data_IF_148265400582
#
_entry.id   IF_148265400582
#
_cell.length_a   1.000
_cell.length_b   1.000
_cell.length_c   1.000
_cell.angle_alpha   90.00
_cell.angle_beta   90.00
_cell.angle_gamma   90.00
#
_symmetry.space_group_name_H-M   'P 1'
#
loop_
_entity.id
_entity.type
_entity.pdbx_description
1 polymer ?
#
# COMPACT_ATOMS: atom_id res chain seq x y z
N UNK A 1 25.18 -13.71 23.84
CA UNK A 1 27.04 -12.88 23.87
C UNK A 1 26.89 -12.95 22.11
N UNK A 2 26.81 -12.17 21.24
CA UNK A 2 26.93 -11.85 19.52
C UNK A 2 28.81 -11.67 19.43
N UNK A 3 29.43 -12.28 19.08
CA UNK A 3 30.72 -11.98 18.23
C UNK A 3 30.85 -11.70 16.97
N UNK A 4 30.64 -10.91 16.17
CA UNK A 4 30.96 -10.66 14.69
C UNK A 4 32.60 -11.08 14.56
N UNK A 5 32.20 -11.69 12.83
CA UNK A 5 33.18 -12.50 12.64
C UNK A 5 34.25 -12.25 12.17
N UNK A 6 34.63 -10.67 12.41
CA UNK A 6 36.13 -9.86 12.18
C UNK A 6 36.71 -10.06 13.80
N UNK A 7 36.01 -10.23 14.86
CA UNK A 7 36.80 -10.43 15.92
C UNK A 7 37.37 -12.08 15.99
N UNK A 8 36.67 -12.67 15.35
CA UNK A 8 37.15 -14.69 15.41
C UNK A 8 38.02 -14.97 14.24
N UNK A 9 37.89 -14.14 13.19
CA UNK A 9 38.32 -14.43 11.56
C UNK A 9 40.14 -15.17 11.77
N UNK A 10 40.20 -16.05 11.82
CA UNK A 10 41.88 -16.55 11.50
C UNK A 10 41.86 -16.10 9.52
N UNK A 11 43.15 -16.06 9.59
CA UNK A 11 44.72 -15.78 10.03
C UNK A 11 44.34 -14.14 11.05
N UNK A 12 43.81 -13.49 10.95
CA UNK A 12 43.70 -12.03 10.56
C UNK A 12 43.54 -11.97 12.40
N UNK A 13 44.89 -12.64 13.10
CA UNK A 13 45.28 -12.42 14.98
C UNK A 13 46.33 -11.88 15.02
N UNK A 14 46.99 -11.18 15.69
CA UNK A 14 48.09 -11.09 15.79
C UNK A 14 49.00 -11.73 17.13
N UNK A 15 50.05 -12.07 17.13
CA UNK A 15 50.85 -12.36 17.91
C UNK A 15 50.82 -13.01 19.43
N UNK A 16 49.89 -12.13 20.00
CA UNK A 16 49.11 -12.08 21.07
C UNK A 16 47.95 -12.47 20.90
N UNK A 17 47.24 -12.81 20.05
CA UNK A 17 45.95 -13.38 19.84
C UNK A 17 44.45 -11.86 19.97
N UNK A 18 45.18 -10.80 19.21
CA UNK A 18 44.21 -10.11 19.20
C UNK A 18 43.55 -9.90 18.03
N UNK A 19 42.62 -9.36 17.58
CA UNK A 19 42.34 -9.93 16.26
C UNK A 19 42.29 -8.20 15.53
N UNK A 20 43.07 -8.36 13.92
CA UNK A 20 43.09 -7.01 13.47
C UNK A 20 41.53 -6.93 12.87
N UNK A 21 40.63 -6.38 13.44
CA UNK A 21 39.53 -6.39 12.97
C UNK A 21 39.24 -5.47 11.75
N UNK A 22 40.11 -4.28 11.13
CA UNK A 22 40.55 -3.91 9.88
C UNK A 22 40.63 -4.44 8.91
N UNK A 23 41.71 -5.71 8.86
CA UNK A 23 42.35 -6.43 7.76
C UNK A 23 41.09 -7.42 7.78
N UNK A 24 40.38 -8.31 8.63
CA UNK A 24 39.29 -8.87 8.73
C UNK A 24 38.38 -8.70 7.98
N UNK A 25 37.49 -7.16 8.10
CA UNK A 25 36.78 -6.65 7.24
C UNK A 25 37.19 -6.71 5.72
N UNK A 26 38.38 -6.36 5.47
CA UNK A 26 38.76 -5.74 4.44
C UNK A 26 38.85 -7.48 3.30
N UNK A 27 38.96 -8.45 4.33
CA UNK A 27 38.80 -9.90 3.36
C UNK A 27 37.62 -10.54 3.31
N UNK A 28 37.06 -10.00 4.14
CA UNK A 28 35.15 -10.56 4.54
C UNK A 28 34.78 -9.15 3.37
N UNK A 29 34.67 -8.31 2.78
CA UNK A 29 34.53 -7.48 1.97
C UNK A 29 34.43 -8.16 0.40
N UNK A 30 36.20 -8.75 0.54
CA UNK A 30 36.54 -8.90 -1.00
C UNK A 30 35.90 -10.73 -0.86
N UNK A 31 35.47 -11.37 -0.10
CA UNK A 31 35.39 -12.81 -0.37
C UNK A 31 33.68 -12.66 -0.62
N UNK A 32 32.82 -11.31 0.19
CA UNK A 32 31.24 -11.23 -0.12
C UNK A 32 31.39 -10.78 -1.85
N UNK A 33 32.42 -9.78 -2.12
CA UNK A 33 32.37 -9.32 -3.66
C UNK A 33 32.40 -10.81 -4.47
N UNK A 34 33.04 -11.19 -4.53
CA UNK A 34 33.36 -13.19 -5.04
C UNK A 34 31.92 -13.65 -5.07
N UNK A 35 31.38 -14.44 -3.73
CA UNK A 35 30.17 -14.86 -3.45
C UNK A 35 28.78 -14.35 -4.25
N UNK A 36 28.86 -12.33 -4.26
CA UNK A 36 27.49 -12.10 -5.24
C UNK A 36 27.64 -12.21 -6.37
N UNK A 37 28.98 -12.52 -7.49
CA UNK A 37 28.87 -12.90 -8.21
C UNK A 37 28.76 -14.25 -9.28
N UNK A 38 29.53 -15.49 -8.06
CA UNK A 38 29.24 -16.95 -8.05
C UNK A 38 27.98 -17.96 -7.50
N UNK A 39 27.34 -16.79 -6.90
CA UNK A 39 26.18 -17.42 -6.21
C UNK A 39 24.71 -17.47 -5.85
N UNK A 40 24.07 -17.71 -6.05
CA UNK A 40 22.66 -17.85 -6.18
C UNK A 40 22.76 -16.73 -5.05
N UNK A 41 21.48 -15.58 -4.87
CA UNK A 41 21.29 -14.66 -4.46
C UNK A 41 20.98 -14.99 -2.64
N UNK A 42 19.95 -16.38 -2.63
CA UNK A 42 19.76 -16.72 -1.31
C UNK A 42 20.46 -17.75 -0.58
N UNK A 43 21.36 -18.30 -1.77
CA UNK A 43 22.70 -18.77 -1.17
C UNK A 43 23.89 -17.99 -0.47
N UNK A 44 23.43 -17.00 -1.49
CA UNK A 44 24.82 -15.71 -1.08
C UNK A 44 23.99 -15.37 0.57
N UNK A 45 22.66 -14.60 0.89
CA UNK A 45 22.01 -14.63 2.23
C UNK A 45 22.84 -15.25 3.37
N UNK A 46 22.36 -16.94 3.31
CA UNK A 46 23.10 -18.03 3.96
C UNK A 46 24.35 -17.56 4.46
N UNK A 47 25.05 -17.75 3.20
CA UNK A 47 26.79 -17.37 4.10
C UNK A 47 27.31 -15.87 4.26
N UNK A 48 26.21 -14.70 4.24
CA UNK A 48 26.30 -13.83 5.25
C UNK A 48 25.55 -14.15 6.55
N UNK A 49 24.91 -14.75 6.64
CA UNK A 49 24.06 -14.97 7.83
C UNK A 49 25.24 -15.74 8.90
N UNK A 50 26.02 -17.23 8.68
CA UNK A 50 27.05 -17.43 8.83
C UNK A 50 28.28 -17.21 9.17
N UNK A 51 28.85 -15.70 8.65
CA UNK A 51 30.19 -15.01 8.93
C UNK A 51 29.26 -13.48 8.98
N UNK A 52 28.73 -13.58 9.58
CA UNK A 52 27.81 -11.60 10.36
C UNK A 52 29.36 -11.12 10.79
N UNK A 53 28.93 -9.86 10.23
CA UNK A 53 29.90 -8.74 11.07
C UNK A 53 28.97 -7.90 11.84
N UNK A 54 28.05 -8.04 12.05
CA UNK A 54 26.90 -7.38 12.71
C UNK A 54 25.53 -8.02 13.46
N UNK A 55 24.91 -8.01 13.74
CA UNK A 55 23.74 -8.60 14.72
C UNK A 55 22.55 -9.11 13.61
N UNK A 56 22.46 -7.72 12.74
CA UNK A 56 21.15 -7.64 11.88
C UNK A 56 21.85 -9.00 10.90
N UNK A 57 22.72 -9.01 10.86
CA UNK A 57 23.41 -10.20 9.64
C UNK A 57 23.09 -11.77 9.51
N UNK A 58 23.52 -11.60 11.52
CA UNK A 58 23.23 -12.94 11.97
C UNK A 58 21.87 -13.63 11.93
N UNK A 59 20.89 -12.73 11.87
CA UNK A 59 19.30 -12.89 11.93
C UNK A 59 18.57 -12.78 10.68
N UNK A 60 19.43 -12.15 9.64
CA UNK A 60 19.01 -11.65 8.33
C UNK A 60 18.62 -13.20 7.56
N UNK A 61 18.90 -14.05 7.80
CA UNK A 61 18.44 -15.40 7.36
C UNK A 61 18.02 -16.38 8.16
N UNK A 62 16.15 -15.91 7.86
CA UNK A 62 15.74 -16.59 8.62
C UNK A 62 14.82 -17.94 7.43
N UNK A 63 15.34 -19.10 7.17
CA UNK A 63 14.71 -20.11 6.55
C UNK A 63 13.47 -20.32 6.84
N UNK A 64 12.50 -19.34 7.52
CA UNK A 64 11.13 -19.34 7.57
C UNK A 64 10.15 -18.61 6.89
N UNK A 65 10.94 -16.92 6.77
CA UNK A 65 9.97 -16.37 5.90
C UNK A 65 10.32 -16.58 4.22
N UNK A 66 9.42 -16.53 3.35
CA UNK A 66 9.06 -16.35 2.49
C UNK A 66 9.26 -15.41 1.53
N UNK A 67 9.62 -14.20 2.06
CA UNK A 67 9.87 -12.71 1.72
C UNK A 67 11.48 -12.71 1.63
N UNK A 68 12.31 -11.51 1.23
CA UNK A 68 13.44 -11.28 0.66
C UNK A 68 14.12 -10.37 2.01
N UNK A 69 14.37 -11.64 2.85
CA UNK A 69 15.14 -10.62 4.82
C UNK A 69 15.70 -9.76 4.31
N UNK A 70 16.59 -9.58 3.76
CA UNK A 70 17.77 -8.67 3.42
C UNK A 70 17.27 -7.48 2.78
N UNK A 71 16.98 -7.56 2.10
CA UNK A 71 15.35 -6.17 1.35
C UNK A 71 15.05 -5.84 2.19
N UNK A 72 13.67 -5.90 3.24
CA UNK A 72 12.62 -5.73 4.12
C UNK A 72 14.23 -5.39 5.73
N UNK A 73 15.40 -6.21 5.43
CA UNK A 73 16.19 -5.31 7.01
C UNK A 73 16.77 -4.08 6.40
N UNK A 74 17.24 -4.17 5.13
CA UNK A 74 17.54 -2.38 4.37
C UNK A 74 16.68 -1.51 4.90
N UNK A 75 15.44 -1.75 3.87
CA UNK A 75 14.56 -0.79 4.55
C UNK A 75 14.02 -0.42 5.64
N UNK A 76 13.94 -1.29 6.60
CA UNK A 76 13.58 -0.82 7.84
C UNK A 76 14.87 -0.21 8.58
N UNK A 77 16.09 0.06 8.32
CA UNK A 77 16.72 0.71 8.33
C UNK A 77 16.57 2.12 8.13
N UNK A 78 16.50 2.09 6.65
CA UNK A 78 16.07 3.45 6.05
C UNK A 78 15.25 4.34 6.74
N UNK A 79 14.10 3.61 7.03
CA UNK A 79 13.12 3.61 8.01
C UNK A 79 13.66 4.86 9.31
N UNK A 80 14.56 3.76 9.69
CA UNK A 80 14.89 4.49 11.19
C UNK A 80 15.32 5.26 11.10
N UNK A 81 16.55 5.60 10.03
CA UNK A 81 17.43 6.61 9.74
C UNK A 81 16.67 7.87 9.23
N UNK A 82 14.99 7.42 9.35
CA UNK A 82 13.92 8.81 8.70
C UNK A 82 14.27 9.51 7.67
N UNK A 83 14.69 8.34 6.78
CA UNK A 83 14.16 8.77 4.69
C UNK A 83 12.73 9.56 4.65
N UNK A 84 11.85 8.39 5.45
CA UNK A 84 10.51 8.83 4.88
C UNK A 84 9.59 9.48 6.23
N UNK A 85 9.51 10.91 6.02
CA UNK A 85 8.99 11.62 6.94
C UNK A 85 7.46 11.41 7.22
N UNK A 86 6.81 11.55 7.88
CA UNK A 86 5.31 11.37 8.03
C UNK A 86 4.60 11.89 9.12
N UNK A 87 3.14 12.33 9.00
CA UNK A 87 2.28 12.91 9.96
C UNK A 87 1.79 11.93 10.70
N UNK A 88 1.45 12.50 11.58
CA UNK A 88 0.28 11.53 12.64
C UNK A 88 -0.63 12.57 12.89
N UNK A 89 -2.05 12.01 12.09
CA UNK A 89 -3.00 12.52 12.13
C UNK A 89 -4.33 12.39 12.39
N UNK A 90 -5.31 12.94 12.63
CA UNK A 90 -7.26 12.36 13.13
C UNK A 90 -7.85 13.47 12.12
N UNK A 91 -8.59 11.95 11.32
CA UNK A 91 -10.09 12.47 10.85
C UNK A 91 -10.99 12.88 11.25
N UNK A 92 -11.97 13.84 10.98
CA UNK A 92 -12.94 13.79 11.59
C UNK A 92 -14.34 14.28 10.46
N UNK A 93 -15.56 14.56 11.18
CA UNK A 93 -16.36 15.75 10.28
C UNK A 93 -16.67 16.77 11.68
N UNK A 94 -16.63 17.91 10.62
CA UNK A 94 -16.82 18.64 11.40
C UNK A 94 -18.27 19.52 11.64
N UNK A 95 -17.95 20.74 12.52
CA UNK A 95 -19.84 20.90 12.51
C UNK A 95 -20.96 20.93 11.44
N UNK A 96 -20.42 20.93 10.22
CA UNK A 96 -20.89 21.37 9.03
C UNK A 96 -20.83 19.83 8.36
N UNK A 97 -20.58 18.74 9.05
CA UNK A 97 -20.51 18.00 8.50
C UNK A 97 -19.22 17.30 7.32
N UNK A 98 -18.41 18.33 7.14
CA UNK A 98 -17.32 18.31 6.46
C UNK A 98 -16.15 17.43 6.72
N UNK A 99 -15.29 16.68 5.99
CA UNK A 99 -14.11 16.02 5.98
C UNK A 99 -12.88 16.82 6.39
N UNK A 100 -12.84 17.20 8.15
CA UNK A 100 -11.28 17.75 8.36
C UNK A 100 -10.20 16.93 9.13
N UNK A 101 -8.71 17.54 9.21
CA UNK A 101 -7.85 17.10 9.65
C UNK A 101 -7.12 17.88 10.45
N UNK A 102 -6.77 17.15 11.60
CA UNK A 102 -5.77 17.22 12.72
C UNK A 102 -4.76 16.82 12.99
N UNK A 103 -3.35 17.36 13.62
CA UNK A 103 -2.66 16.40 14.38
C UNK A 103 -3.20 15.45 15.02
N UNK A 104 -2.44 14.18 15.39
CA UNK A 104 -3.01 12.96 16.43
C UNK A 104 -2.05 13.49 17.49
N UNK A 105 -2.92 13.43 18.75
CA UNK A 105 -1.82 13.22 20.32
C UNK A 105 -1.36 11.76 20.48
N UNK A 106 -2.29 10.59 19.64
CA UNK A 106 -1.59 9.55 19.42
C UNK A 106 -1.11 9.02 18.58
N UNK A 107 -0.17 7.92 19.83
CA UNK A 107 0.36 6.71 18.52
C UNK A 107 0.43 6.17 17.72
N UNK A 108 0.77 5.72 16.48
CA UNK A 108 0.56 4.61 16.09
C UNK A 108 1.04 3.13 16.94
N UNK A 109 0.16 2.03 16.68
CA UNK A 109 0.38 0.93 17.21
C UNK A 109 1.22 0.44 16.76
N UNK A 110 2.61 0.53 17.46
CA UNK A 110 3.91 -0.49 17.66
C UNK A 110 4.87 -1.22 17.88
N UNK A 111 3.27 -1.96 18.86
CA UNK A 111 3.98 -3.81 19.25
C UNK A 111 3.30 -4.58 17.67
N UNK A 112 4.49 -5.78 18.12
CA UNK A 112 4.14 -7.14 17.30
C UNK A 112 5.12 -7.62 18.00
N UNK A 113 4.46 -9.10 18.10
CA UNK A 113 3.38 -9.58 17.91
C UNK A 113 2.24 -8.82 19.11
N UNK A 114 0.75 -8.26 18.62
CA UNK A 114 -0.14 -7.74 19.51
C UNK A 114 -0.22 -8.54 20.72
N UNK A 115 -0.10 -7.48 21.93
CA UNK A 115 -0.43 -8.39 23.38
C UNK A 115 -2.25 -8.39 23.53
N UNK A 116 -2.64 -9.06 24.39
CA UNK A 116 -3.96 -9.12 25.00
C UNK A 116 -4.19 -7.79 26.01
N UNK A 117 -3.16 -7.70 26.58
CA UNK A 117 -2.94 -6.46 27.53
C UNK A 117 -2.92 -4.97 26.65
N UNK A 118 -2.77 -4.79 25.79
CA UNK A 118 -2.73 -3.69 25.16
C UNK A 118 -3.75 -2.81 25.50
N UNK A 119 -3.75 -1.54 26.03
CA UNK A 119 -4.49 -1.00 26.63
C UNK A 119 -5.64 -0.08 25.69
N UNK A 120 -4.38 0.73 24.74
CA UNK A 120 -5.01 1.44 23.78
C UNK A 120 -4.70 0.60 22.54
N UNK A 121 -5.85 0.05 21.56
CA UNK A 121 -5.97 -0.66 20.63
C UNK A 121 -6.38 0.75 19.50
N UNK A 122 -6.49 1.55 19.91
CA UNK A 122 -7.25 2.68 19.07
C UNK A 122 -6.11 3.17 17.53
N UNK A 123 -5.33 3.24 18.05
CA UNK A 123 -4.15 4.02 17.05
C UNK A 123 -4.26 5.11 16.69
N UNK A 124 -3.09 5.60 15.43
CA UNK A 124 -3.60 7.18 14.93
C UNK A 124 -3.10 6.60 13.57
N UNK A 125 -3.99 7.90 12.53
CA UNK A 125 -3.10 7.70 11.05
C UNK A 125 -2.12 8.21 10.94
N UNK A 126 -1.35 6.81 9.99
CA UNK A 126 0.16 7.56 9.65
C UNK A 126 -0.08 7.93 7.94
N UNK A 127 0.83 8.94 7.64
CA UNK A 127 0.65 9.70 6.73
C UNK A 127 1.82 10.30 6.12
N UNK A 128 2.00 9.62 5.17
CA UNK A 128 3.86 9.64 4.41
C UNK A 128 3.32 10.37 3.11
N UNK A 129 2.38 10.76 2.63
CA UNK A 129 1.73 11.77 1.52
C UNK A 129 0.56 12.20 1.85
N UNK A 130 -0.09 13.34 1.51
CA UNK A 130 -1.44 13.98 2.02
C UNK A 130 -2.00 13.55 0.50
N UNK A 131 -2.80 13.54 0.32
CA UNK A 131 -4.08 13.49 -0.87
C UNK A 131 -3.85 14.25 -1.48
N UNK A 132 -3.17 14.17 -3.10
CA UNK A 132 -3.66 15.36 -4.17
C UNK A 132 -4.83 16.36 -3.95
N UNK A 133 -4.99 17.70 -4.74
CA UNK A 133 -6.13 18.62 -4.18
C UNK A 133 -6.79 17.74 -5.52
N UNK A 134 -8.61 17.86 -5.26
CA UNK A 134 -9.50 16.88 -5.86
C UNK A 134 -8.82 15.81 -6.42
N UNK A 135 -8.50 14.55 -6.05
CA UNK A 135 -7.96 13.20 -6.68
C UNK A 135 -9.08 12.60 -6.80
N UNK A 136 -8.69 12.27 -8.98
CA UNK A 136 -9.12 11.60 -9.87
C UNK A 136 -9.52 10.16 -8.96
N UNK A 137 -10.48 9.77 -9.23
CA UNK A 137 -10.61 8.65 -8.78
C UNK A 137 -10.10 6.71 -9.39
N UNK A 138 -9.25 6.65 -9.07
CA UNK A 138 -8.60 5.54 -9.51
C UNK A 138 -6.58 5.85 -9.52
N UNK A 139 -6.96 6.88 -8.72
CA UNK A 139 -5.63 7.70 -8.16
C UNK A 139 -4.96 6.87 -7.11
N UNK A 140 -5.97 6.52 -6.32
CA UNK A 140 -5.77 6.06 -4.95
C UNK A 140 -6.82 4.13 -4.82
N UNK A 141 -5.40 3.63 -4.43
CA UNK A 141 -6.22 2.10 -4.13
C UNK A 141 -6.09 2.21 -2.32
N UNK A 142 -6.99 1.40 -2.20
CA UNK A 142 -6.86 0.80 -0.70
C UNK A 142 -7.21 -0.64 -0.41
N UNK A 143 -6.50 -1.24 0.87
CA UNK A 143 -7.57 -2.54 0.96
C UNK A 143 -7.41 -2.55 2.51
N UNK A 144 -8.43 -3.36 2.76
CA UNK A 144 -8.96 -3.33 3.84
C UNK A 144 -9.10 -4.83 4.61
N UNK A 145 -8.31 -4.83 6.05
CA UNK A 145 -8.73 -6.03 6.79
C UNK A 145 -9.60 -6.06 7.99
N UNK A 146 -11.10 -6.09 8.16
CA UNK A 146 -11.76 -5.50 8.84
C UNK A 146 -11.86 -6.41 9.77
N UNK A 147 -12.41 -6.21 11.17
CA UNK A 147 -12.79 -7.10 12.42
C UNK A 147 -14.31 -7.36 12.25
N UNK A 148 -14.54 -7.93 13.31
CA UNK A 148 -16.02 -8.27 12.59
C UNK A 148 -16.73 -8.30 13.97
N UNK A 149 -16.20 -7.23 15.59
CA UNK A 149 -16.27 -6.90 16.22
C UNK A 149 -15.15 -5.54 17.22
N UNK A 150 -16.34 -4.80 18.20
CA UNK A 150 -15.62 -4.04 19.28
C UNK A 150 -14.24 -4.76 19.81
N UNK A 151 -13.19 -3.69 20.73
CA UNK A 151 -12.10 -4.55 21.36
C UNK A 151 -12.68 -5.29 21.97
N UNK A 152 -12.35 -6.66 22.03
CA UNK A 152 -12.76 -7.91 23.04
C UNK A 152 -11.07 -8.76 24.09
N UNK A 153 -11.12 -9.10 25.01
CA UNK A 153 -10.33 -9.57 25.62
C UNK A 153 -9.83 -10.86 25.29
N UNK A 154 -10.59 -11.44 24.01
CA UNK A 154 -10.22 -12.70 23.31
C UNK A 154 -9.91 -12.62 21.89
N UNK A 155 -9.46 -11.81 21.46
CA UNK A 155 -8.88 -11.39 19.90
C UNK A 155 -7.81 -10.48 19.84
N UNK A 156 -6.51 -10.84 19.60
CA UNK A 156 -5.88 -9.81 19.22
C UNK A 156 -5.48 -9.22 17.71
N UNK A 157 -6.77 -9.46 17.24
CA UNK A 157 -6.50 -8.81 15.66
C UNK A 157 -6.74 -8.02 15.38
N UNK A 158 -6.54 -6.70 14.68
CA UNK A 158 -6.97 -5.21 14.57
C UNK A 158 -6.80 -4.92 12.82
N UNK A 159 -8.15 -4.18 13.07
CA UNK A 159 -8.46 -3.52 11.38
C UNK A 159 -7.27 -3.02 10.94
N UNK A 160 -6.84 -3.10 9.91
CA UNK A 160 -5.51 -2.73 9.03
C UNK A 160 -6.54 -1.96 7.76
N UNK A 161 -5.88 -0.35 7.40
CA UNK A 161 -5.95 -0.42 6.63
C UNK A 161 -4.67 -0.07 5.43
N UNK A 162 -4.28 0.14 4.71
CA UNK A 162 -3.25 1.12 3.66
C UNK A 162 -3.70 1.47 2.50
N UNK A 163 -3.37 2.54 1.90
CA UNK A 163 -3.46 3.82 1.07
C UNK A 163 -2.39 3.67 -0.05
N UNK A 164 -2.03 3.13 -1.63
CA UNK A 164 -1.65 3.49 -2.22
C UNK A 164 -1.41 4.56 -3.17
N UNK A 165 -0.88 4.66 -3.64
CA UNK A 165 -0.68 6.11 -4.68
C UNK A 165 -0.33 5.35 -5.96
N UNK A 166 -1.71 4.76 -6.98
CA UNK A 166 -1.03 4.33 -8.21
C UNK A 166 -0.12 5.09 -8.94
N UNK A 167 1.19 4.78 -9.81
CA UNK A 167 2.01 5.48 -10.60
C UNK A 167 0.89 6.31 -11.74
N UNK A 168 1.32 7.81 -11.76
CA UNK A 168 0.80 8.73 -12.12
C UNK A 168 1.58 8.98 -13.52
N UNK A 169 1.39 9.62 -14.90
CA UNK A 169 1.95 10.08 -15.93
C UNK A 169 1.60 11.70 -15.92
N UNK A 170 2.39 12.67 -15.31
CA UNK A 170 1.98 14.24 -14.65
C UNK A 170 2.77 15.23 -16.12
N UNK A 171 2.25 15.54 -16.52
CA UNK A 171 2.44 16.66 -17.91
C UNK A 171 2.32 18.03 -17.07
N UNK A 172 3.76 18.66 -17.34
CA UNK A 172 3.91 19.96 -17.36
C UNK A 172 4.32 21.01 -17.83
N UNK A 173 3.65 22.25 -18.20
CA UNK A 173 4.42 23.01 -19.41
C UNK A 173 5.58 23.84 -18.63
N UNK A 174 6.55 23.66 -19.05
CA UNK A 174 8.20 24.45 -18.82
C UNK A 174 8.27 25.12 -19.83
N UNK A 175 8.02 26.37 -19.89
CA UNK A 175 8.83 27.33 -20.93
C UNK A 175 8.26 27.16 -22.00
N UNK A 176 7.20 26.49 -22.61
CA UNK A 176 6.12 26.25 -23.96
C UNK A 176 6.62 24.88 -24.26
N UNK A 177 7.48 24.31 -23.53
CA UNK A 177 7.65 22.88 -23.77
C UNK A 177 6.39 22.08 -22.72
N UNK A 178 5.95 21.27 -23.39
CA UNK A 178 5.20 19.93 -22.06
C UNK A 178 6.47 18.79 -21.94
N UNK A 179 7.03 18.75 -20.60
CA UNK A 179 7.36 17.72 -19.88
C UNK A 179 6.51 16.77 -19.28
N UNK A 180 6.63 15.48 -19.59
CA UNK A 180 6.25 14.23 -18.90
C UNK A 180 7.18 13.98 -18.03
N UNK A 181 6.75 13.23 -16.73
CA UNK A 181 7.22 12.35 -16.10
C UNK A 181 6.21 11.18 -15.47
N UNK A 182 6.74 10.28 -15.12
CA UNK A 182 6.10 9.36 -14.12
C UNK A 182 6.36 9.60 -12.63
N UNK A 183 5.13 9.92 -11.96
CA UNK A 183 5.33 9.87 -10.50
C UNK A 183 5.13 8.37 -10.07
N UNK A 184 6.37 8.56 -9.48
CA UNK A 184 6.42 6.60 -8.71
C UNK A 184 5.03 6.47 -7.64
N UNK A 185 4.55 5.12 -7.89
CA UNK A 185 3.80 4.75 -6.64
C UNK A 185 4.41 4.25 -5.89
N UNK A 186 3.67 4.19 -4.42
CA UNK A 186 4.04 4.07 -3.50
C UNK A 186 2.55 3.78 -2.15
N UNK A 187 3.05 3.45 -1.40
CA UNK A 187 2.16 3.67 -0.24
C UNK A 187 2.24 5.17 0.82
N UNK A 188 1.55 5.55 0.77
CA UNK A 188 0.69 6.90 1.41
C UNK A 188 0.53 7.22 2.78
N UNK A 189 -0.34 5.88 2.98
CA UNK A 189 -0.99 6.00 4.74
C UNK A 189 -1.23 4.43 5.02
N UNK A 190 -0.92 4.70 6.36
CA UNK A 190 -1.70 3.46 7.17
C UNK A 190 -2.51 3.83 8.27
N UNK A 191 -3.27 3.32 8.70
CA UNK A 191 -3.81 2.95 10.06
C UNK A 191 -4.62 1.70 10.35
N UNK A 192 -3.55 1.09 11.78
CA UNK A 192 -3.95 -0.21 11.99
C UNK A 192 -4.50 0.08 13.55
N UNK A 193 -5.97 -0.68 13.85
CA UNK A 193 -6.20 0.16 14.93
C UNK A 193 -7.71 -0.99 15.20
N UNK A 194 -8.30 -0.55 16.61
CA UNK A 194 -9.41 -1.37 16.68
C UNK A 194 -10.33 -0.53 18.24
N UNK A 195 -11.17 -0.34 17.87
CA UNK A 195 -12.28 0.77 18.48
C UNK A 195 -13.11 -0.14 19.54
N UNK A 196 -13.46 0.52 20.80
CA UNK A 196 -14.21 -0.56 21.64
C UNK A 196 -15.50 -0.26 21.03
N UNK A 197 -16.04 0.29 20.03
CA UNK A 197 -17.50 0.08 19.38
C UNK A 197 -17.21 -0.36 18.17
N UNK A 198 -17.54 -1.27 17.24
CA UNK A 198 -16.89 -1.40 15.92
C UNK A 198 -17.59 -0.26 15.13
N UNK A 199 -18.01 0.68 15.27
CA UNK A 199 -18.76 1.47 14.12
C UNK A 199 -17.83 2.57 14.37
N UNK A 200 -17.13 3.45 15.75
CA UNK A 200 -15.86 3.80 15.23
C UNK A 200 -14.85 3.70 14.33
N UNK A 201 -14.90 2.23 14.30
CA UNK A 201 -13.70 1.97 13.60
C UNK A 201 -14.08 1.73 12.24
N UNK A 202 -15.08 1.49 11.90
CA UNK A 202 -16.00 1.69 10.87
C UNK A 202 -15.67 3.55 9.77
N UNK A 203 -16.30 4.32 10.71
CA UNK A 203 -16.39 5.83 10.67
C UNK A 203 -14.63 5.99 10.31
N UNK A 204 -14.04 5.79 10.77
CA UNK A 204 -12.49 5.77 11.00
C UNK A 204 -12.27 5.34 9.41
N UNK A 205 -12.41 4.27 9.21
CA UNK A 205 -12.46 3.45 7.58
C UNK A 205 -12.94 4.56 6.33
N UNK A 206 -14.04 4.78 6.70
CA UNK A 206 -14.63 5.72 5.63
C UNK A 206 -14.21 6.90 5.52
N UNK A 207 -13.53 7.88 6.53
CA UNK A 207 -12.86 9.21 6.52
C UNK A 207 -11.53 8.95 5.75
N UNK A 208 -10.86 8.05 6.10
CA UNK A 208 -9.46 7.37 5.24
C UNK A 208 -9.91 7.66 4.29
N UNK A 209 -10.52 6.48 3.20
CA UNK A 209 -11.26 6.09 1.92
C UNK A 209 -11.60 7.35 1.05
N UNK A 210 -12.48 8.34 1.99
CA UNK A 210 -13.36 9.47 1.57
C UNK A 210 -11.99 10.56 1.22
N UNK A 211 -11.25 10.65 1.91
CA UNK A 211 -10.15 11.55 2.19
C UNK A 211 -8.95 11.40 0.71
N UNK A 212 -9.04 9.97 0.74
CA UNK A 212 -7.91 10.10 -0.94
C UNK A 212 -8.71 9.71 -1.85
N UNK A 213 -10.07 9.73 -2.03
CA UNK A 213 -10.85 9.68 -2.69
C UNK A 213 -10.95 7.48 -3.26
N UNK A 214 -10.37 6.59 -2.81
CA UNK A 214 -9.41 5.57 -2.55
C UNK A 214 -10.36 4.42 -3.09
N UNK A 215 -10.20 4.08 -4.52
CA UNK A 215 -10.94 2.71 -4.48
C UNK A 215 -10.49 1.86 -4.09
N UNK A 216 -11.54 1.09 -2.75
CA UNK A 216 -10.82 0.32 -2.13
C UNK A 216 -11.46 -1.28 -2.06
N UNK A 217 -10.40 -2.12 -2.12
CA UNK A 217 -10.98 -3.71 -1.95
C UNK A 217 -10.77 -4.48 -0.03
N UNK A 218 -12.15 -5.03 -0.14
CA UNK A 218 -12.11 -5.16 1.12
C UNK A 218 -12.32 -6.70 1.58
N UNK A 219 -11.46 -7.29 2.42
CA UNK A 219 -11.59 -8.47 2.81
C UNK A 219 -12.96 -8.82 3.35
N UNK A 220 -13.93 -9.50 2.59
CA UNK A 220 -15.53 -9.52 2.82
C UNK A 220 -15.63 -11.79 3.86
N UNK A 221 -15.15 -11.59 4.33
CA UNK A 221 -14.98 -12.76 5.51
C UNK A 221 -16.40 -12.39 6.41
N UNK A 222 -15.93 -11.14 6.82
CA UNK A 222 -17.80 -10.52 7.44
C UNK A 222 -17.85 -9.29 7.02
N UNK A 223 -19.17 -9.32 6.23
CA UNK A 223 -19.15 -7.91 5.42
C UNK A 223 -20.21 -6.94 6.34
N UNK A 224 -19.70 -6.90 7.50
CA UNK A 224 -20.19 -5.87 8.38
C UNK A 224 -20.08 -4.52 8.09
N UNK A 225 -18.49 -4.46 7.49
CA UNK A 225 -18.17 -3.01 7.29
C UNK A 225 -18.37 -2.46 5.69
N UNK A 226 -18.91 -3.80 5.29
CA UNK A 226 -19.52 -2.83 3.74
C UNK A 226 -20.82 -2.85 3.84
N UNK A 227 -21.62 -3.66 4.39
CA UNK A 227 -22.90 -2.96 5.04
C UNK A 227 -23.48 -1.45 5.53
N UNK A 228 -22.12 -1.06 6.35
CA UNK A 228 -21.63 -0.05 6.58
C UNK A 228 -21.81 0.87 5.59
N UNK A 229 -21.09 1.06 4.39
CA UNK A 229 -20.56 1.87 3.67
C UNK A 229 -21.91 1.63 2.69
N UNK A 230 -22.65 0.44 2.72
CA UNK A 230 -23.70 0.79 1.61
C UNK A 230 -24.91 1.67 2.49
N UNK A 231 -24.97 1.32 3.68
CA UNK A 231 -25.90 1.82 4.50
C UNK A 231 -25.55 3.63 4.73
N UNK A 232 -24.40 3.63 4.34
CA UNK A 232 -24.35 5.13 4.25
C UNK A 232 -23.98 5.79 2.68
N UNK A 233 -24.24 5.00 1.90
CA UNK A 233 -24.54 5.53 0.03
C UNK A 233 -23.41 5.52 -0.42
N UNK A 234 -21.89 4.74 0.14
CA UNK A 234 -20.59 5.17 -0.26
C UNK A 234 -20.28 4.07 -1.05
N UNK A 235 -21.10 2.75 -1.49
CA UNK A 235 -20.59 1.50 -2.30
C UNK A 235 -19.79 2.06 -3.25
N UNK A 236 -19.86 3.21 -3.93
CA UNK A 236 -19.14 3.97 -5.09
C UNK A 236 -17.27 3.43 -4.97
N UNK A 237 -16.91 3.62 -3.61
CA UNK A 237 -15.66 3.44 -3.16
C UNK A 237 -14.85 1.94 -3.18
N UNK A 238 -16.15 0.77 -2.83
CA UNK A 238 -15.85 -0.49 -2.68
C UNK A 238 -16.00 -1.12 -4.03
N UNK A 239 -14.72 -1.91 -4.01
CA UNK A 239 -14.54 -2.85 -5.66
C UNK A 239 -15.51 -3.98 -5.29
N UNK A 240 -15.92 -4.25 -6.72
CA UNK A 240 -16.60 -5.66 -6.49
C UNK A 240 -16.17 -6.52 -7.97
N UNK A 241 -16.34 -8.09 -7.44
CA UNK A 241 -15.83 -8.59 -7.81
C UNK A 241 -15.24 -9.19 -8.73
N UNK A 242 -16.47 -8.79 -9.69
CA UNK A 242 -16.61 -8.42 -11.15
C UNK A 242 -15.61 -7.20 -11.73
N UNK A 243 -14.61 -6.97 -10.95
CA UNK A 243 -13.76 -6.01 -11.77
C UNK A 243 -12.61 -6.74 -11.26
N UNK A 244 -12.35 -7.48 -10.70
CA UNK A 244 -11.23 -8.45 -10.25
C UNK A 244 -11.17 -9.67 -10.81
N UNK A 245 -10.66 -10.28 -12.09
CA UNK A 245 -11.23 -11.20 -12.71
C UNK A 245 -11.05 -12.50 -12.08
N UNK A 246 -9.72 -12.76 -11.16
CA UNK A 246 -9.72 -14.09 -10.65
C UNK A 246 -10.82 -14.55 -9.39
N UNK A 247 -11.43 -12.94 -9.17
CA UNK A 247 -12.76 -13.33 -7.96
C UNK A 247 -13.98 -13.77 -8.77
N UNK A 248 -14.03 -13.52 -10.15
CA UNK A 248 -15.43 -14.20 -11.08
C UNK A 248 -16.88 -14.86 -10.65
N UNK A 249 -16.24 -16.24 -10.03
CA UNK A 249 -16.98 -17.37 -9.66
C UNK A 249 -18.00 -17.07 -8.14
N UNK A 250 -18.74 -16.09 -8.62
CA UNK A 250 -19.78 -16.22 -7.71
C UNK A 250 -21.20 -16.51 -8.38
N UNK A 251 -21.95 -17.30 -7.53
CA UNK A 251 -23.14 -18.01 -8.02
C UNK A 251 -24.23 -16.76 -8.22
N UNK A 252 -25.05 -16.75 -9.05
CA UNK A 252 -26.28 -15.81 -9.57
C UNK A 252 -27.30 -15.92 -8.34
N UNK A 253 -27.04 -16.60 -7.30
CA UNK A 253 -28.03 -15.96 -5.82
C UNK A 253 -26.80 -15.49 -4.79
N UNK A 254 -25.95 -14.52 -5.03
CA UNK A 254 -24.92 -14.27 -4.32
C UNK A 254 -26.05 -13.01 -3.73
N UNK A 255 -25.86 -12.84 -2.33
CA UNK A 255 -26.28 -11.64 -1.49
C UNK A 255 -25.86 -9.99 -1.99
N UNK A 256 -26.25 -9.39 -2.09
CA UNK A 256 -25.87 -7.63 -2.57
C UNK A 256 -24.22 -7.88 -1.85
N UNK A 257 -24.30 -7.79 -0.80
CA UNK A 257 -22.92 -7.83 0.21
C UNK A 257 -21.83 -8.60 -0.33
N UNK A 258 -22.36 -9.71 -1.09
CA UNK A 258 -21.22 -10.92 -1.23
C UNK A 258 -20.43 -10.45 -2.85
N UNK A 259 -21.74 -9.64 -3.32
CA UNK A 259 -20.72 -8.76 -4.69
C UNK A 259 -19.18 -7.82 -4.82
N UNK A 260 -19.33 -7.01 -3.26
CA UNK A 260 -18.11 -6.84 -2.82
C UNK A 260 -17.07 -7.45 -2.52
N UNK A 261 -15.68 -6.67 -2.61
CA UNK A 261 -14.60 -7.11 -2.00
C UNK A 261 -14.48 -8.64 -2.44
N UNK A 262 -13.37 -9.31 -1.66
CA UNK A 262 -12.16 -10.82 -1.69
C UNK A 262 -13.08 -11.67 -0.35
N UNK A 263 -13.36 -13.16 -0.37
CA UNK A 263 -12.98 -14.03 0.55
C UNK A 263 -11.21 -14.31 0.73
N UNK A 264 -10.76 -14.34 1.81
CA UNK A 264 -9.62 -15.33 2.35
C UNK A 264 -10.07 -16.63 2.41
N UNK A 265 -10.35 -17.17 1.08
CA UNK A 265 -10.67 -19.03 1.52
C UNK A 265 -9.76 -19.64 0.75
N UNK A 266 -9.18 -20.94 1.65
CA UNK A 266 -7.97 -21.86 0.75
C UNK A 266 -6.76 -20.81 0.42
N UNK A 267 -5.88 -22.38 0.89
CA UNK A 267 -4.02 -22.18 1.08
C UNK A 267 -3.85 -21.33 -0.38
N UNK A 268 -4.74 -21.65 -1.86
CA UNK A 268 -4.08 -21.45 -2.81
C UNK A 268 -4.07 -19.91 -3.44
N UNK A 269 -5.24 -19.50 -2.51
CA UNK A 269 -5.87 -18.23 -2.70
C UNK A 269 -4.83 -17.25 -2.26
N UNK A 270 -4.12 -17.59 -0.59
CA UNK A 270 -3.00 -17.06 -0.01
C UNK A 270 -1.88 -16.82 -0.62
N UNK A 271 -1.62 -18.13 -1.64
CA UNK A 271 -0.61 -18.17 -1.95
C UNK A 271 -0.24 -17.49 -3.39
N UNK A 272 -1.32 -17.33 -3.92
CA UNK A 272 -1.58 -16.52 -5.00
C UNK A 272 -1.40 -14.95 -4.76
N UNK A 273 -1.87 -14.22 -3.44
CA UNK A 273 -1.69 -13.02 -2.93
C UNK A 273 -0.12 -12.80 -2.36
N UNK A 274 0.61 -13.65 -1.94
CA UNK A 274 1.50 -13.36 -1.64
C UNK A 274 2.50 -14.11 -2.78
N UNK A 275 2.24 -14.42 -4.15
CA UNK A 275 3.26 -14.17 -4.81
C UNK A 275 3.15 -13.06 -5.47
N UNK A 276 2.26 -12.37 -5.66
CA UNK A 276 2.35 -10.59 -5.64
C UNK A 276 3.14 -9.82 -4.79
N UNK A 277 2.89 -9.60 -3.48
CA UNK A 277 3.51 -9.18 -2.85
C UNK A 277 5.08 -9.50 -2.94
N UNK A 278 5.45 -10.71 -3.00
CA UNK A 278 7.16 -10.93 -3.21
C UNK A 278 7.28 -10.69 -4.40
N UNK A 279 7.01 -10.37 -5.16
CA UNK A 279 7.26 -9.75 -6.84
C UNK A 279 7.33 -8.24 -6.89
N UNK A 280 6.12 -7.58 -6.19
CA UNK A 280 6.63 -5.97 -5.71
C UNK A 280 7.85 -5.97 -4.59
N UNK A 281 8.23 -6.81 -4.06
CA UNK A 281 9.07 -6.01 -3.02
C UNK A 281 10.47 -6.48 -3.64
N UNK A 282 10.87 -7.61 -4.76
CA UNK A 282 11.90 -7.84 -5.59
C UNK A 282 11.85 -6.88 -6.90
N UNK A 283 10.66 -6.32 -7.60
CA UNK A 283 10.72 -5.20 -8.55
C UNK A 283 12.05 -4.21 -8.98
N UNK A 284 12.53 -4.24 -9.54
CA UNK A 284 13.73 -3.53 -9.70
C UNK A 284 13.30 -1.91 -10.06
N UNK A 285 13.15 -0.91 -9.45
CA UNK A 285 12.44 0.44 -9.87
C UNK A 285 13.06 1.40 -10.64
N UNK A 286 14.60 1.67 -10.03
CA UNK A 286 15.75 2.44 -10.30
C UNK A 286 16.80 1.96 -10.22
N UNK A 287 17.93 2.59 -11.08
CA UNK A 287 19.20 2.08 -10.80
C UNK A 287 20.29 3.39 -11.44
N UNK A 288 20.89 3.49 -10.11
CA UNK A 288 22.10 4.66 -9.94
C UNK A 288 23.49 4.06 -10.75
N UNK A 289 23.82 4.73 -11.59
CA UNK A 289 25.34 4.48 -12.88
C UNK A 289 26.13 5.34 -12.29
N UNK A 290 27.30 4.33 -12.25
CA UNK A 290 28.58 5.54 -12.12
C UNK A 290 28.82 6.04 -14.25
N UNK A 291 29.81 7.25 -14.13
CA UNK A 291 29.77 7.37 -15.44
C UNK A 291 30.38 6.64 -16.28
N UNK A 292 31.02 5.19 -16.10
CA UNK A 292 31.46 4.50 -16.89
C UNK A 292 30.16 3.55 -17.20
N UNK A 293 28.52 3.71 -17.00
CA UNK A 293 27.42 2.97 -17.35
C UNK A 293 27.55 1.97 -16.52
N UNK A 294 28.69 1.57 -15.25
CA UNK A 294 27.72 0.39 -14.39
C UNK A 294 26.73 1.20 -13.04
N UNK A 295 26.09 -0.35 -13.10
CA UNK A 295 24.75 0.22 -12.22
C UNK A 295 26.25 0.06 -10.74
N UNK A 296 25.45 1.20 -9.60
CA UNK A 296 25.98 1.05 -8.65
C UNK A 296 25.35 0.83 -7.73
N UNK A 297 23.70 1.42 -7.74
CA UNK A 297 22.88 1.07 -6.79
C UNK A 297 21.21 0.07 -7.72
N UNK A 298 20.81 -0.69 -6.97
CA UNK A 298 19.27 -0.89 -7.56
C UNK A 298 18.93 -0.70 -6.80
N UNK A 299 17.61 0.32 -6.59
CA UNK A 299 16.17 0.49 -5.82
C UNK A 299 15.14 -0.43 -5.97
N UNK A 300 14.99 -1.32 -5.14
CA UNK A 300 13.77 -2.55 -5.44
C UNK A 300 12.52 -1.64 -4.51
N UNK A 301 11.13 -2.62 -5.31
CA UNK A 301 9.84 -2.35 -4.80
C UNK A 301 9.82 -2.11 -3.54
N UNK A 302 10.53 -2.98 -2.32
CA UNK A 302 10.59 -2.76 -1.52
C UNK A 302 10.70 -1.13 -0.32
N UNK A 303 11.18 -0.22 -1.44
CA UNK A 303 11.33 1.37 -1.27
C UNK A 303 9.86 2.11 -0.65
N UNK A 304 8.74 1.01 -1.70
CA UNK A 304 7.39 1.61 -2.14
C UNK A 304 6.89 1.46 -0.53
N UNK A 305 7.44 0.71 0.61
CA UNK A 305 6.41 0.33 1.61
C UNK A 305 7.37 1.49 2.91
N UNK A 306 6.98 2.29 3.59
CA UNK A 306 7.05 3.04 4.42
C UNK A 306 7.20 2.79 5.70
N UNK A 307 6.01 1.99 6.37
CA UNK A 307 5.35 0.88 7.30
C UNK A 307 6.42 0.48 7.80
N UNK A 308 7.37 0.59 8.86
CA UNK A 308 8.42 -0.20 9.37
C UNK A 308 7.34 -1.42 10.48
N UNK A 309 5.97 -1.20 10.61
CA UNK A 309 5.29 -2.55 11.24
C UNK A 309 5.10 -3.43 10.12
N UNK A 310 4.77 -3.23 8.95
CA UNK A 310 4.11 -4.12 7.89
C UNK A 310 5.80 -5.03 7.34
N UNK A 311 6.87 -4.13 7.61
CA UNK A 311 7.89 -4.49 7.11
C UNK A 311 8.62 -6.01 8.93
N UNK A 312 7.93 -5.34 9.84
CA UNK A 312 8.22 -6.35 11.62
C UNK A 312 7.44 -7.52 10.98
N UNK A 313 6.25 -7.30 10.28
CA UNK A 313 5.01 -8.17 10.06
C UNK A 313 5.65 -9.64 9.03
N UNK A 314 6.10 -8.78 7.78
CA UNK A 314 6.93 -9.54 6.47
C UNK A 314 8.21 -10.52 7.05
N UNK A 315 8.91 -10.17 8.04
CA UNK A 315 10.46 -10.39 8.23
C UNK A 315 10.23 -11.68 9.18
N UNK A 316 9.18 -11.87 10.08
CA UNK A 316 8.47 -12.31 11.36
C UNK A 316 7.42 -13.57 10.50
N UNK A 317 6.97 -13.27 9.60
CA UNK A 317 5.64 -13.80 8.70
C UNK A 317 6.02 -15.43 8.37
N UNK A 318 5.52 -16.34 9.48
CA UNK A 318 5.10 -17.90 9.41
C UNK A 318 3.78 -18.19 9.15
N UNK A 319 3.57 -19.45 9.04
CA UNK A 319 2.04 -20.15 9.13
C UNK A 319 1.79 -20.33 10.42
N UNK A 320 -0.01 -19.32 10.84
CA UNK A 320 -0.58 -19.24 11.90
C UNK A 320 -0.45 -18.25 12.58
N UNK A 321 1.06 -17.33 12.31
CA UNK A 321 0.95 -16.03 13.13
C UNK A 321 0.23 -15.24 12.55
N UNK A 322 -0.83 -14.06 13.67
CA UNK A 322 -1.82 -12.77 13.20
C UNK A 322 -1.01 -11.83 12.58
N UNK A 323 -1.54 -11.73 11.34
CA UNK A 323 -0.66 -10.60 10.44
C UNK A 323 -1.64 -9.56 9.50
N UNK A 324 -2.23 -8.56 10.42
CA UNK A 324 -3.48 -8.06 9.75
C UNK A 324 -2.85 -6.81 8.62
N UNK A 325 -1.88 -6.86 9.17
CA UNK A 325 -1.22 -5.18 7.80
C UNK A 325 -0.93 -6.34 6.59
N UNK A 326 -0.56 -7.61 6.71
CA UNK A 326 0.23 -7.93 5.68
C UNK A 326 -1.00 -8.57 4.94
N UNK A 327 -2.08 -9.30 5.44
CA UNK A 327 -3.19 -9.44 4.97
C UNK A 327 -3.69 -8.36 3.76
N UNK A 328 -3.64 -7.12 4.84
CA UNK A 328 -4.25 -6.03 4.29
C UNK A 328 -3.48 -5.37 2.69
N UNK A 329 -2.04 -5.50 2.99
CA UNK A 329 -1.44 -5.07 2.09
C UNK A 329 -0.65 -6.27 1.09
N UNK A 330 -0.94 -7.53 0.98
CA UNK A 330 -1.02 -8.36 -0.04
C UNK A 330 -2.02 -8.86 -1.21
N UNK A 331 -3.41 -8.41 -0.55
CA UNK A 331 -4.65 -7.87 -1.56
C UNK A 331 -3.92 -6.55 -2.01
N UNK A 332 -3.76 -5.68 -1.51
CA UNK A 332 -3.17 -3.76 -1.77
C UNK A 332 -2.44 -4.42 -3.00
N UNK A 333 -1.74 -4.90 -3.15
CA UNK A 333 -0.77 -4.93 -4.21
C UNK A 333 -1.17 -5.44 -5.29
N UNK A 334 -1.80 -6.90 -5.11
CA UNK A 334 -2.63 -7.49 -5.99
C UNK A 334 -3.85 -7.13 -6.97
N UNK A 335 -4.36 -5.96 -6.09
CA UNK A 335 -5.72 -5.38 -6.57
C UNK A 335 -4.39 -4.27 -7.25
N UNK A 336 -3.53 -3.25 -7.01
CA UNK A 336 -3.13 -2.97 -7.81
C UNK A 336 -2.73 -2.81 -9.06
N UNK A 337 -1.46 -3.79 -8.78
CA UNK A 337 -1.02 -4.51 -10.51
C UNK A 337 -2.00 -4.87 -11.69
N UNK A 338 -3.45 -5.61 -10.68
CA UNK A 338 -4.87 -5.78 -11.91
C UNK A 338 -4.88 -5.01 -12.23
N UNK A 339 -5.34 -3.42 -11.69
CA UNK A 339 -5.47 -2.52 -12.03
C UNK A 339 -4.38 -1.56 -13.30
N UNK A 340 -3.35 -1.72 -12.61
CA UNK A 340 -2.60 -1.03 -13.74
C UNK A 340 -2.51 -2.03 -15.04
N UNK A 341 -2.67 -3.10 -14.69
CA UNK A 341 -2.30 -4.05 -16.28
C UNK A 341 -3.73 -3.65 -16.73
N UNK A 342 -4.85 -3.31 -16.60
CA UNK A 342 -6.26 -2.78 -17.10
C UNK A 342 -6.64 -1.62 -18.10
N UNK A 343 -5.61 -0.80 -16.57
CA UNK A 343 -6.11 0.41 -17.31
C UNK A 343 -4.69 1.26 -17.56
N UNK A 344 -3.72 1.21 -17.30
CA UNK A 344 -2.35 1.60 -17.73
C UNK A 344 -2.26 3.05 -16.68
N UNK A 345 -1.47 4.03 -16.78
CA UNK A 345 -1.20 5.05 -16.22
C UNK A 345 -2.42 5.83 -16.38
N UNK A 346 -2.91 6.45 -14.87
CA UNK A 346 -3.34 7.98 -15.04
C UNK A 346 -2.49 8.75 -15.36
N UNK A 347 -3.22 9.33 -16.10
CA UNK A 347 -3.27 11.06 -17.03
C UNK A 347 -3.43 12.15 -16.39
N UNK A 348 -1.87 12.96 -15.83
CA UNK A 348 -2.99 14.35 -15.13
C UNK A 348 -1.69 15.33 -15.67
N UNK A 349 -2.44 16.29 -16.06
CA UNK A 349 -2.18 17.29 -16.56
C UNK A 349 -1.98 18.58 -14.94
N UNK A 350 -0.77 18.82 -15.10
CA UNK A 350 -0.73 20.29 -14.05
C UNK A 350 -0.39 21.58 -14.66
N UNK A 351 -1.55 22.27 -13.96
CA UNK A 351 -1.58 23.55 -14.75
C UNK A 351 -0.46 24.65 -13.69
N UNK A 352 0.29 25.39 -13.64
CA UNK A 352 0.57 26.53 -13.38
C UNK A 352 -0.34 27.15 -12.69
N UNK A 353 0.09 27.73 -11.69
CA UNK A 353 -1.25 28.79 -10.86
C UNK A 353 -1.49 30.13 -11.18
N UNK A 354 -0.34 30.74 -12.76
CA UNK A 354 -0.32 31.82 -13.40
C UNK A 354 -1.29 31.54 -15.19
N UNK A 355 -1.64 30.70 -15.14
CA UNK A 355 -2.69 30.35 -16.38
C UNK A 355 -3.77 29.65 -15.48
N UNK A 356 -3.70 29.62 -14.13
CA UNK A 356 -4.58 29.32 -13.56
C UNK A 356 -6.23 30.91 -13.94
N UNK A 357 -5.59 31.94 -13.79
CA UNK A 357 -6.23 33.31 -13.89
C UNK A 357 -7.39 33.58 -15.25
N UNK A 358 -6.11 32.98 -16.28
CA UNK A 358 -6.71 32.92 -18.07
C UNK A 358 -7.39 31.62 -17.87
N UNK A 359 -7.59 30.75 -17.36
CA UNK A 359 -7.95 29.57 -17.87
C UNK A 359 -9.64 29.93 -16.74
N UNK A 360 -9.52 30.63 -15.67
CA UNK A 360 -10.94 31.00 -15.23
C UNK A 360 -11.57 31.77 -16.16
N UNK A 361 -11.09 32.29 -16.95
CA UNK A 361 -12.22 33.37 -17.74
C UNK A 361 -12.28 32.68 -18.90
N UNK A 362 -11.40 31.53 -19.39
CA UNK A 362 -11.83 30.55 -20.56
C UNK A 362 -13.04 29.63 -19.92
N UNK A 363 -13.03 29.34 -18.83
CA UNK A 363 -14.06 28.37 -18.22
C UNK A 363 -15.14 28.91 -18.17
N UNK A 364 -15.84 30.24 -17.76
CA UNK A 364 -16.10 31.40 -17.85
C UNK A 364 -17.06 31.55 -18.99
N UNK A 365 -16.17 31.67 -19.80
CA UNK A 365 -16.93 31.58 -21.58
C UNK A 365 -17.31 30.37 -21.79
N UNK A 366 -16.94 29.10 -21.85
CA UNK A 366 -17.42 27.97 -22.12
C UNK A 366 -18.76 26.94 -21.09
N UNK A 367 -18.76 27.79 -19.96
CA UNK A 367 -19.87 27.60 -19.11
C UNK A 367 -21.10 28.30 -19.50
N UNK A 368 -20.48 29.89 -19.65
CA UNK A 368 -21.99 30.75 -20.86
C UNK A 368 -22.26 30.34 -21.84
N UNK A 369 -21.12 29.87 -22.78
CA UNK A 369 -21.80 29.33 -24.09
C UNK A 369 -22.73 27.37 -24.13
N UNK A 370 -22.38 26.83 -23.21
CA UNK A 370 -23.35 25.60 -22.94
C UNK A 370 -24.94 25.97 -22.41
N UNK A 371 -25.04 26.92 -21.46
CA UNK A 371 -25.77 27.38 -21.32
C UNK A 371 -27.13 27.84 -22.08
N UNK A 372 -26.84 28.73 -23.38
CA UNK A 372 -27.44 28.93 -24.47
C UNK A 372 -27.70 27.64 -25.04
N UNK A 373 -27.09 26.53 -25.15
CA UNK A 373 -27.35 25.35 -26.17
C UNK A 373 -28.38 24.93 -25.71
N UNK A 374 -28.56 24.74 -24.32
CA UNK A 374 -29.59 23.93 -23.45
C UNK A 374 -31.07 25.02 -23.47
N UNK A 375 -31.28 25.73 -24.16
CA UNK A 375 -32.45 26.78 -24.62
C UNK A 375 -33.41 26.75 -25.82
N UNK A 376 -32.65 25.80 -26.75
CA UNK A 376 -32.86 25.54 -28.14
C UNK A 376 -33.66 24.56 -28.44
N UNK A 377 -33.22 23.07 -27.49
CA UNK A 377 -33.80 22.23 -27.77
C UNK A 377 -35.53 21.93 -28.07
N UNK A 378 -35.90 21.77 -29.43
CA UNK A 378 -36.95 21.46 -30.32
C UNK A 378 -37.24 20.17 -29.75
N UNK A 379 -38.87 19.57 -28.90
CA UNK A 379 -39.16 19.03 -28.75
C UNK A 379 -39.43 18.16 -29.83
N UNK A 380 -38.67 17.28 -30.36
CA UNK A 380 -38.94 16.19 -31.42
C UNK A 380 -39.46 14.76 -30.68
N UNK A 381 -40.99 14.92 -30.45
CA UNK A 381 -41.77 14.26 -29.82
C UNK A 381 -41.92 12.53 -30.41
N UNK A 382 -40.81 11.52 -29.76
CA UNK A 382 -40.99 10.22 -29.94
C UNK A 382 -41.72 9.82 -29.85
N UNK A 383 -43.18 9.48 -30.72
CA UNK A 383 -44.20 8.68 -30.08
C UNK A 383 -43.78 7.17 -29.56
N UNK A 384 -44.11 7.12 -28.42
CA UNK A 384 -44.36 5.54 -28.22
C UNK A 384 -44.86 4.62 -28.74
N UNK A 385 -44.93 3.81 -29.11
CA UNK A 385 -44.78 2.28 -29.74
C UNK A 385 -46.40 1.83 -29.03
N UNK A 386 -47.65 1.72 -30.15
CA UNK A 386 -48.77 1.29 -29.23
C UNK A 386 -48.60 -0.19 -28.89
N UNK A 387 -48.90 -0.61 -27.95
CA UNK A 387 -48.69 -2.03 -27.84
C UNK A 387 -50.58 -2.55 -27.77
N UNK A 388 -50.32 -2.96 -28.91
CA UNK A 388 -51.38 -4.07 -29.73
C UNK A 388 -51.59 -5.04 -28.53
N UNK A 389 -52.20 -5.17 -27.55
CA UNK A 389 -53.06 -6.57 -26.95
C UNK A 389 -54.03 -7.17 -28.06
N UNK A 390 -53.10 -8.54 -28.13
CA UNK A 390 -54.13 -9.62 -29.31
C UNK A 390 -54.85 -10.41 -27.52
N UNK A 391 -56.12 -10.08 -27.80
CA UNK A 391 -57.11 -11.37 -27.00
C UNK A 391 -56.60 -13.02 -28.14
N UNK A 392 -56.56 -13.82 -27.16
CA UNK A 392 -56.57 -15.13 -27.73
C UNK A 392 -57.47 -15.86 -26.65
N UNK A 393 -58.51 -16.18 -26.85
CA UNK A 393 -58.82 -17.09 -25.93
C UNK A 393 -58.45 -18.52 -25.73
#
# INVERSE_FOLDING_TARGET
>A
LFIPEQWSMMPYVDKYGNSLVEKALEAIKEERIKWKKEIEPDKYQLRISQKPTNIEEAFAFRRESVFAVHLLAAQLRRIEDKEYPYELLELYRDEHSNLAVKESNKLPISEFPISKKTEDKTGCLVVWERPKKDPTFGMYYASIDPVSEGKTTTSDSLCSIFVYKAPIEVSREENGEQKTHIEQDKIVAAWCGRFDDIKKTHERLELIIEWYNAWTLVENNVSLFIQYMISQRKQRYLVTKDQILFLKDIGSNASVYQQYGWRNTGTLFKAHLLSYAIEFLREEIDHDYKTDGSVVRTTYGVSRIPDPMLIKEMLAYREGLNVDRLVAFTALVAFAKIQQSNRGYLKRREVNSESLDKSKDLYKLKVGAFRHIGKSGHSTGMQKPKRAFKNIR
#
